data_IF_941359426396
#
_entry.id   IF_941359426396
#
_cell.length_a   1.000
_cell.length_b   1.000
_cell.length_c   1.000
_cell.angle_alpha   90.00
_cell.angle_beta   90.00
_cell.angle_gamma   90.00
#
_symmetry.space_group_name_H-M   'P 1'
#
loop_
_entity.id
_entity.type
_entity.pdbx_description
1 polymer ?
#
# COMPACT_ATOMS: atom_id res chain seq x y z
N UNK A 1 -16.02 -25.85 34.81
CA UNK A 1 -14.94 -24.74 34.05
C UNK A 1 -14.69 -26.05 32.46
N UNK A 2 -15.84 -25.55 31.66
CA UNK A 2 -15.62 -26.50 30.13
C UNK A 2 -14.39 -25.56 28.82
N UNK A 3 -13.29 -26.23 29.14
CA UNK A 3 -12.26 -26.38 27.86
C UNK A 3 -12.91 -25.94 26.39
N UNK A 4 -12.70 -24.91 26.17
CA UNK A 4 -13.42 -23.99 24.50
C UNK A 4 -12.49 -25.29 23.86
N UNK A 5 -12.41 -26.39 23.56
CA UNK A 5 -11.64 -26.93 22.40
C UNK A 5 -11.83 -26.49 20.91
N UNK A 6 -10.82 -25.69 20.61
CA UNK A 6 -10.83 -24.74 19.80
C UNK A 6 -10.23 -25.57 18.66
N UNK A 7 -11.19 -26.41 18.03
CA UNK A 7 -10.69 -27.31 16.89
C UNK A 7 -9.78 -26.04 16.06
N UNK A 8 -8.74 -26.38 15.31
CA UNK A 8 -8.25 -26.12 14.29
C UNK A 8 -9.32 -25.76 13.01
N UNK A 9 -9.80 -24.85 12.46
CA UNK A 9 -10.36 -24.99 11.34
C UNK A 9 -9.43 -25.74 9.74
N UNK A 10 -10.12 -27.01 9.87
CA UNK A 10 -9.46 -28.04 8.56
C UNK A 10 -9.30 -27.30 7.60
N UNK A 11 -9.85 -26.01 7.30
CA UNK A 11 -9.26 -24.97 6.13
C UNK A 11 -9.51 -23.73 6.70
N UNK A 12 -7.88 -23.69 6.70
CA UNK A 12 -7.75 -21.86 7.09
C UNK A 12 -7.78 -21.09 6.12
N UNK A 13 -7.59 -21.84 4.98
CA UNK A 13 -7.61 -20.72 3.89
C UNK A 13 -9.70 -20.17 3.47
N UNK A 14 -10.11 -21.19 3.90
CA UNK A 14 -11.51 -20.54 3.71
C UNK A 14 -11.79 -20.09 4.09
N UNK A 15 -11.58 -20.35 5.83
CA UNK A 15 -11.62 -18.77 6.64
C UNK A 15 -10.97 -17.90 6.81
N UNK A 16 -9.54 -17.79 6.17
CA UNK A 16 -9.03 -16.53 5.41
C UNK A 16 -10.06 -15.97 4.70
N UNK A 17 -10.34 -16.74 3.84
CA UNK A 17 -11.55 -16.32 2.88
C UNK A 17 -12.50 -15.41 2.78
N UNK A 18 -13.47 -16.32 3.86
CA UNK A 18 -14.69 -15.73 4.23
C UNK A 18 -14.21 -14.31 5.34
N UNK A 19 -13.33 -14.55 5.99
CA UNK A 19 -12.83 -13.14 7.04
C UNK A 19 -12.64 -12.11 5.55
N UNK A 20 -12.17 -12.14 4.99
CA UNK A 20 -11.98 -11.27 3.84
C UNK A 20 -12.94 -10.74 3.35
N UNK A 21 -13.90 -11.86 2.92
CA UNK A 21 -15.12 -11.02 2.29
C UNK A 21 -15.82 -10.30 3.41
N UNK A 22 -16.23 -10.88 4.85
CA UNK A 22 -16.61 -9.85 5.61
C UNK A 22 -15.83 -8.35 5.73
N UNK A 23 -14.61 -8.52 5.50
CA UNK A 23 -13.75 -7.41 5.89
C UNK A 23 -14.20 -6.08 4.89
N UNK A 24 -14.18 -7.06 3.44
CA UNK A 24 -14.63 -6.01 2.46
C UNK A 24 -16.19 -5.77 2.85
N UNK A 25 -17.49 -6.49 3.00
CA UNK A 25 -19.10 -6.04 2.94
C UNK A 25 -18.73 -4.84 4.45
N UNK A 26 -17.54 -5.43 5.50
CA UNK A 26 -18.18 -3.91 6.34
C UNK A 26 -17.43 -2.96 6.37
N UNK A 27 -16.15 -2.80 5.61
CA UNK A 27 -15.91 -1.41 4.64
C UNK A 27 -16.93 -0.73 3.84
N UNK A 28 -17.39 -1.75 2.92
CA UNK A 28 -18.64 -1.42 1.43
C UNK A 28 -19.89 -0.40 1.95
N UNK A 29 -20.04 -1.54 3.44
CA UNK A 29 -21.02 -0.82 4.49
C UNK A 29 -20.80 0.42 4.99
N UNK A 30 -19.79 0.42 5.48
CA UNK A 30 -19.12 2.00 6.26
C UNK A 30 -18.92 2.76 5.22
N UNK A 31 -18.43 2.91 4.30
CA UNK A 31 -18.41 3.67 2.81
C UNK A 31 -19.79 4.17 2.95
N UNK A 32 -20.74 3.24 2.30
CA UNK A 32 -22.14 3.41 2.17
C UNK A 32 -22.78 4.70 3.25
N UNK A 33 -22.18 4.21 3.94
CA UNK A 33 -22.96 5.13 5.76
C UNK A 33 -22.12 6.41 5.78
N UNK A 34 -21.10 6.23 5.16
CA UNK A 34 -20.33 7.66 5.27
C UNK A 34 -20.73 8.92 4.21
N UNK A 35 -21.05 8.29 2.70
CA UNK A 35 -21.45 8.74 2.01
C UNK A 35 -22.85 9.45 2.32
N UNK A 36 -24.03 8.34 2.75
CA UNK A 36 -25.22 9.15 2.98
C UNK A 36 -25.40 9.97 4.22
N UNK A 37 -24.43 9.95 5.54
CA UNK A 37 -24.15 10.97 6.38
C UNK A 37 -23.29 12.22 5.93
N UNK A 38 -22.47 12.14 4.67
CA UNK A 38 -22.21 13.24 3.77
C UNK A 38 -23.55 13.98 3.24
N UNK A 39 -23.99 13.36 2.51
CA UNK A 39 -25.53 13.84 1.74
C UNK A 39 -26.38 14.55 2.41
N UNK A 40 -26.51 14.07 3.63
CA UNK A 40 -27.76 14.18 4.19
C UNK A 40 -27.14 15.47 5.08
N UNK A 41 -25.80 15.34 6.26
CA UNK A 41 -25.80 16.20 7.17
C UNK A 41 -23.91 16.18 7.05
N UNK A 42 -23.55 16.69 5.90
CA UNK A 42 -22.35 16.97 5.79
C UNK A 42 -21.28 17.44 7.07
N UNK A 43 -21.79 18.28 7.29
CA UNK A 43 -20.81 19.31 9.20
C UNK A 43 -20.72 18.07 10.01
N UNK A 44 -21.64 17.56 10.55
CA UNK A 44 -21.72 16.59 11.67
C UNK A 44 -20.72 15.38 10.90
N UNK A 45 -20.67 14.92 9.40
CA UNK A 45 -19.94 13.84 9.00
C UNK A 45 -17.98 14.48 9.42
N UNK A 46 -17.75 15.72 8.38
CA UNK A 46 -16.57 16.13 8.33
C UNK A 46 -16.54 16.38 9.66
N UNK A 47 -17.00 17.01 10.76
CA UNK A 47 -16.60 17.18 12.50
C UNK A 47 -15.91 15.78 12.95
N UNK A 48 -17.18 14.27 12.90
CA UNK A 48 -16.80 13.18 13.18
C UNK A 48 -15.63 12.53 12.34
N UNK A 49 -15.06 13.10 11.53
CA UNK A 49 -13.96 12.58 10.84
C UNK A 49 -12.97 13.25 11.35
N UNK A 50 -12.85 14.33 11.52
CA UNK A 50 -11.82 15.65 11.49
C UNK A 50 -11.49 14.97 13.99
N UNK A 51 -12.55 15.15 14.44
CA UNK A 51 -12.42 14.07 15.93
C UNK A 51 -12.02 13.35 15.83
N UNK A 52 -12.45 12.05 15.57
CA UNK A 52 -11.46 10.67 15.07
C UNK A 52 -9.85 11.01 14.63
N UNK A 53 -9.51 11.51 13.56
CA UNK A 53 -8.52 11.78 13.17
C UNK A 53 -7.56 12.69 14.24
N UNK A 54 -7.63 13.36 14.85
CA UNK A 54 -7.36 14.00 15.73
C UNK A 54 -7.15 13.03 17.19
N UNK A 55 -7.76 12.53 17.34
CA UNK A 55 -7.80 10.90 18.66
C UNK A 55 -6.68 10.34 17.97
N UNK A 56 -6.29 9.63 16.73
CA UNK A 56 -5.37 9.27 16.69
C UNK A 56 -3.77 9.44 16.32
N UNK A 57 -3.73 11.35 16.18
CA UNK A 57 -2.83 11.53 16.31
C UNK A 57 -1.95 11.95 17.62
N UNK A 58 -3.04 12.11 18.72
CA UNK A 58 -2.65 12.21 20.28
C UNK A 58 -2.27 11.04 20.15
N UNK A 59 -3.17 9.84 20.32
CA UNK A 59 -2.69 8.24 20.32
C UNK A 59 -1.08 8.52 20.54
N UNK A 60 -1.05 8.32 18.74
CA UNK A 60 0.42 8.16 18.42
C UNK A 60 1.69 9.16 18.79
N UNK A 61 1.65 10.43 19.33
CA UNK A 61 2.34 11.09 20.20
C UNK A 61 2.64 10.63 21.06
N UNK A 62 1.37 10.22 21.84
CA UNK A 62 1.83 9.63 24.05
C UNK A 62 2.17 8.58 23.77
N UNK A 63 2.74 7.44 22.67
CA UNK A 63 3.12 6.02 22.57
C UNK A 63 4.66 6.42 22.35
N UNK A 64 5.31 7.62 21.82
CA UNK A 64 6.50 7.87 21.53
C UNK A 64 7.45 8.23 22.38
N UNK A 65 7.19 8.07 23.91
CA UNK A 65 7.83 8.67 24.86
C UNK A 65 8.94 7.89 25.18
N UNK A 66 9.30 6.68 25.29
CA UNK A 66 10.13 6.23 25.91
C UNK A 66 11.25 5.58 25.26
N UNK A 67 12.28 6.34 25.56
CA UNK A 67 13.24 6.05 25.14
C UNK A 67 14.77 5.89 25.91
N UNK A 68 15.26 4.75 25.99
CA UNK A 68 16.46 4.44 26.50
C UNK A 68 18.11 5.55 25.89
N UNK A 69 18.63 6.08 26.98
CA UNK A 69 19.97 7.05 26.48
C UNK A 69 21.06 6.14 25.75
N UNK A 70 21.97 6.80 24.71
CA UNK A 70 23.09 6.48 23.80
C UNK A 70 23.57 7.42 23.38
N UNK A 71 24.17 8.20 23.91
CA UNK A 71 25.00 9.66 22.85
C UNK A 71 26.12 9.21 22.59
N UNK A 72 27.15 9.40 21.43
CA UNK A 72 27.36 10.82 21.51
C UNK A 72 27.07 11.58 20.26
N UNK A 73 26.85 12.92 20.71
CA UNK A 73 27.36 14.27 20.34
C UNK A 73 28.51 14.42 19.19
N UNK A 74 27.34 14.98 18.17
CA UNK A 74 28.60 16.01 17.00
C UNK A 74 28.00 17.33 17.09
N UNK A 75 28.32 18.08 16.78
CA UNK A 75 27.90 19.54 17.07
C UNK A 75 26.98 20.42 15.98
N UNK A 76 26.27 20.85 16.74
CA UNK A 76 24.85 21.80 16.37
C UNK A 76 24.98 22.57 15.32
N UNK A 77 24.26 22.90 14.16
CA UNK A 77 23.60 24.20 14.23
C UNK A 77 22.54 23.73 12.62
N UNK A 78 21.47 23.43 13.37
CA UNK A 78 20.08 23.92 12.90
C UNK A 78 18.73 23.26 14.22
N UNK A 79 18.03 24.38 13.72
CA UNK A 79 16.69 24.23 14.95
C UNK A 79 16.42 22.63 14.66
N UNK A 80 15.94 22.08 15.70
CA UNK A 80 15.56 20.54 16.42
C UNK A 80 13.84 20.53 15.44
N UNK A 81 14.08 20.62 14.24
CA UNK A 81 12.84 19.65 13.79
C UNK A 81 12.38 18.44 13.85
N UNK A 82 11.90 18.40 15.32
CA UNK A 82 11.35 16.87 16.02
C UNK A 82 11.05 16.00 14.75
N UNK A 83 11.39 15.22 14.55
CA UNK A 83 10.95 14.08 13.82
C UNK A 83 11.01 14.06 12.43
N UNK A 84 11.28 15.21 11.85
CA UNK A 84 11.67 15.29 10.13
C UNK A 84 12.87 15.16 9.91
N UNK A 85 12.75 14.61 8.59
CA UNK A 85 13.97 13.83 8.00
C UNK A 85 15.43 14.77 8.06
N UNK A 86 15.96 13.76 8.77
CA UNK A 86 17.54 14.47 8.88
C UNK A 86 18.23 15.33 7.66
N UNK A 87 17.76 14.70 6.78
CA UNK A 87 17.96 15.70 5.09
C UNK A 87 16.58 16.82 4.95
N UNK A 88 17.51 18.09 4.82
CA UNK A 88 16.07 19.25 4.35
C UNK A 88 15.99 18.28 3.32
N UNK A 89 14.31 18.76 3.30
CA UNK A 89 14.31 18.27 1.75
C UNK A 89 14.43 18.68 0.40
N UNK A 90 14.27 20.37 0.59
CA UNK A 90 15.49 21.34 -0.78
C UNK A 90 16.58 20.67 -1.08
N UNK A 91 17.47 19.91 -0.29
CA UNK A 91 18.33 19.33 -0.41
C UNK A 91 17.76 17.71 -0.85
N UNK A 92 16.57 16.94 -0.51
CA UNK A 92 16.06 16.00 -1.41
C UNK A 92 15.60 16.09 -2.47
N UNK A 93 15.27 16.90 -2.79
CA UNK A 93 14.62 17.32 -4.15
C UNK A 93 15.54 17.54 -5.02
N UNK A 94 16.30 18.30 -4.77
CA UNK A 94 17.55 18.74 -5.47
C UNK A 94 18.58 17.58 -6.49
N UNK A 95 19.07 16.43 -5.23
CA UNK A 95 19.67 15.38 -5.77
C UNK A 95 18.90 14.44 -6.46
N UNK A 96 17.37 14.18 -6.27
CA UNK A 96 16.44 13.24 -6.98
C UNK A 96 16.03 13.77 -8.51
N UNK A 97 16.35 15.54 -8.70
CA UNK A 97 16.10 15.94 -9.75
C UNK A 97 17.37 15.80 -10.51
N UNK A 98 18.34 15.99 -10.05
CA UNK A 98 19.97 16.01 -10.61
C UNK A 98 20.21 14.44 -11.19
N UNK A 99 19.58 13.44 -10.29
CA UNK A 99 19.89 11.90 -10.79
C UNK A 99 18.33 11.39 -11.41
N UNK A 100 17.26 11.70 -11.43
CA UNK A 100 16.23 11.38 -12.26
C UNK A 100 16.70 12.09 -13.37
N UNK A 101 17.51 10.77 -14.28
CA UNK A 101 17.64 10.80 -15.79
C UNK A 101 16.24 11.65 -16.79
N UNK A 102 16.55 12.54 -17.12
CA UNK A 102 15.33 13.26 -18.27
C UNK A 102 14.45 12.69 -18.54
N UNK A 103 12.78 12.16 -18.60
CA UNK A 103 12.31 11.77 -19.23
C UNK A 103 11.82 11.98 -20.54
N UNK A 104 12.56 11.02 -21.47
CA UNK A 104 13.28 10.57 -23.00
C UNK A 104 11.84 9.93 -23.32
N UNK A 105 10.90 10.46 -24.12
CA UNK A 105 10.37 9.23 -24.76
C UNK A 105 11.21 7.84 -24.90
N UNK A 106 10.60 6.58 -24.55
CA UNK A 106 10.62 5.53 -25.27
C UNK A 106 10.66 5.11 -26.30
N UNK A 107 11.86 5.18 -28.04
CA UNK A 107 11.33 4.98 -28.99
C UNK A 107 11.93 3.04 -29.19
N UNK A 108 10.94 2.16 -29.49
CA UNK A 108 11.32 1.09 -29.33
C UNK A 108 12.23 0.74 -30.22
N UNK A 109 12.17 1.18 -31.50
CA UNK A 109 12.62 1.29 -32.80
C UNK A 109 14.31 1.80 -33.12
N UNK A 110 14.37 2.91 -31.92
CA UNK A 110 16.01 3.24 -31.88
C UNK A 110 16.51 1.95 -31.42
N UNK A 111 18.20 2.43 -31.59
CA UNK A 111 18.89 1.40 -31.15
C UNK A 111 18.89 1.03 -29.56
N UNK A 112 18.29 1.60 -28.64
CA UNK A 112 18.31 1.96 -27.36
C UNK A 112 17.30 0.81 -27.10
N UNK A 113 16.45 0.73 -28.17
CA UNK A 113 15.18 -0.43 -27.82
C UNK A 113 15.65 -1.80 -28.57
N UNK A 114 16.96 -2.18 -28.76
CA UNK A 114 17.33 -3.75 -28.98
C UNK A 114 17.50 -4.44 -28.02
N UNK A 115 17.45 -4.20 -26.84
CA UNK A 115 17.22 -4.90 -25.81
C UNK A 115 15.61 -5.14 -25.22
N UNK A 116 14.75 -4.59 -25.62
CA UNK A 116 13.39 -4.62 -25.36
C UNK A 116 12.73 -5.43 -26.26
N UNK A 117 13.49 -5.31 -28.00
CA UNK A 117 13.10 -6.31 -29.40
C UNK A 117 13.73 -7.25 -28.57
N UNK A 118 14.57 -7.77 -28.31
CA UNK A 118 14.76 -9.05 -28.73
C UNK A 118 14.63 -10.03 -27.17
N UNK A 119 13.88 -9.57 -25.81
CA UNK A 119 12.88 -9.64 -25.00
C UNK A 119 11.48 -9.63 -25.99
N UNK A 120 11.32 -8.86 -26.83
CA UNK A 120 9.74 -9.43 -27.33
C UNK A 120 10.00 -10.45 -27.98
N UNK A 121 10.53 -10.90 -28.77
CA UNK A 121 10.66 -11.78 -29.78
C UNK A 121 10.84 -13.20 -29.29
N UNK A 122 11.13 -13.31 -27.19
CA UNK A 122 11.33 -14.29 -26.58
C UNK A 122 9.80 -14.70 -25.80
N UNK A 123 8.76 -13.64 -26.33
CA UNK A 123 7.68 -14.10 -25.76
C UNK A 123 6.28 -15.23 -26.46
N UNK A 124 5.98 -15.92 -25.81
CA UNK A 124 4.93 -16.66 -26.59
C UNK A 124 4.14 -15.92 -27.51
N UNK A 125 3.78 -16.53 -29.01
CA UNK A 125 2.72 -16.37 -29.98
C UNK A 125 1.63 -15.50 -29.01
N UNK A 126 0.75 -14.82 -28.96
CA UNK A 126 -0.14 -14.00 -28.56
C UNK A 126 -1.20 -14.90 -28.58
N UNK A 127 -1.29 -15.78 -27.64
CA UNK A 127 -2.88 -16.54 -28.05
C UNK A 127 -4.06 -15.82 -27.36
N UNK A 128 -5.03 -15.89 -28.42
CA UNK A 128 -6.50 -15.27 -28.27
C UNK A 128 -6.83 -15.66 -27.00
N UNK A 129 -6.66 -15.54 -25.60
CA UNK A 129 -7.87 -16.06 -24.29
C UNK A 129 -8.51 -15.42 -24.37
N UNK A 130 -9.62 -15.54 -25.19
CA UNK A 130 -11.01 -14.49 -25.22
C UNK A 130 -11.87 -15.37 -23.79
N UNK A 131 -11.31 -16.25 -23.10
CA UNK A 131 -12.34 -16.68 -21.83
C UNK A 131 -11.72 -16.54 -21.03
N UNK A 132 -10.50 -15.74 -21.01
CA UNK A 132 -10.21 -15.15 -19.30
C UNK A 132 -10.43 -13.68 -19.40
N UNK A 133 -11.12 -13.07 -19.25
CA UNK A 133 -11.76 -11.97 -19.33
C UNK A 133 -13.43 -11.10 -19.35
N UNK A 134 -13.83 -12.64 -19.47
CA UNK A 134 -15.41 -12.24 -19.75
C UNK A 134 -15.87 -12.00 -18.27
N UNK A 135 -15.52 -12.84 -17.02
CA UNK A 135 -15.82 -12.17 -15.95
C UNK A 135 -14.91 -11.41 -15.43
N UNK A 136 -15.23 -9.91 -14.78
CA UNK A 136 -14.59 -8.77 -14.20
C UNK A 136 -13.49 -9.72 -13.08
N UNK A 137 -12.10 -9.85 -13.32
CA UNK A 137 -11.34 -10.23 -12.42
C UNK A 137 -11.57 -10.17 -10.91
N UNK A 138 -12.05 -10.91 -10.20
CA UNK A 138 -12.38 -10.46 -8.50
C UNK A 138 -10.77 -10.84 -8.09
N UNK A 139 -10.41 -9.16 -7.00
CA UNK A 139 -8.95 -9.11 -6.61
C UNK A 139 -8.86 -10.53 -6.09
N UNK A 140 -9.47 -11.48 -5.48
CA UNK A 140 -8.80 -12.50 -5.13
C UNK A 140 -8.49 -13.45 -6.03
N UNK A 141 -8.63 -13.51 -7.20
CA UNK A 141 -8.31 -14.32 -8.29
C UNK A 141 -6.95 -13.74 -9.03
N UNK A 142 -6.80 -12.36 -8.80
CA UNK A 142 -5.35 -11.45 -9.32
C UNK A 142 -4.07 -11.94 -8.07
N UNK A 143 -5.07 -11.69 -6.29
CA UNK A 143 -3.72 -12.22 -5.89
C UNK A 143 -3.34 -13.43 -5.76
N UNK A 144 -4.00 -14.47 -5.90
CA UNK A 144 -4.06 -16.11 -5.98
C UNK A 144 -2.72 -16.37 -7.09
N UNK A 145 -3.34 -15.86 -8.43
CA UNK A 145 -2.32 -15.87 -9.72
C UNK A 145 -0.90 -15.21 -9.35
N UNK A 146 -0.92 -14.25 -8.82
CA UNK A 146 0.40 -13.53 -7.76
C UNK A 146 0.87 -14.29 -6.74
N UNK A 147 1.10 -15.47 -6.41
CA UNK A 147 1.54 -16.39 -5.97
C UNK A 147 3.05 -16.51 -5.66
N UNK A 148 3.39 -16.68 -4.55
CA UNK A 148 4.71 -16.04 -4.46
C UNK A 148 5.74 -16.34 -5.13
N UNK A 149 6.29 -15.57 -6.07
CA UNK A 149 7.12 -15.57 -7.24
C UNK A 149 8.57 -16.40 -6.51
N UNK A 150 7.91 -17.89 -6.80
CA UNK A 150 9.49 -18.62 -6.74
C UNK A 150 10.66 -18.68 -7.95
N UNK A 151 11.59 -17.54 -7.67
CA UNK A 151 12.77 -17.86 -8.10
C UNK A 151 13.08 -19.06 -7.23
N UNK A 152 13.52 -19.93 -8.79
CA UNK A 152 14.37 -20.97 -8.44
C UNK A 152 15.84 -20.82 -8.64
N UNK A 153 16.41 -20.82 -7.74
CA UNK A 153 18.17 -20.77 -8.46
C UNK A 153 18.54 -21.18 -9.39
#
# INVERSE_FOLDING_TARGET
>A
MHDVQRSEPGNRKAVAKARRRVGRINSSLAQQRLRHLFDTDEKVCVERILTAAQSTVTARTNAGSAQPSGSPVLPSEAPDDGGTCPIPGARLHEFFTAMSSTVHAFEPLAPVGVPFRAALSRLPVASSGMGLLQDAPCADEIEDQAGPWKLKP
#
